data_IF_526096094282
#
_entry.id   IF_526096094282
#
_cell.length_a   1.000
_cell.length_b   1.000
_cell.length_c   1.000
_cell.angle_alpha   90.00
_cell.angle_beta   90.00
_cell.angle_gamma   90.00
#
_symmetry.space_group_name_H-M   'P 1'
#
loop_
_entity.id
_entity.type
_entity.pdbx_description
1 polymer ?
#
# COMPACT_ATOMS: atom_id res chain seq x y z
N UNK A 1 -5.28 8.75 -22.43
CA UNK A 1 -4.71 9.57 -22.54
C UNK A 1 -4.58 10.64 -23.32
N UNK A 2 -4.61 11.72 -21.88
CA UNK A 2 -5.15 13.24 -21.94
C UNK A 2 -3.74 14.29 -21.54
N UNK A 3 -3.33 14.73 -22.70
CA UNK A 3 -2.32 15.75 -22.70
C UNK A 3 -2.37 17.39 -22.68
N UNK A 4 -2.00 18.06 -22.04
CA UNK A 4 -2.02 19.28 -21.84
C UNK A 4 -1.04 19.87 -22.77
N UNK A 5 0.22 19.46 -23.33
CA UNK A 5 1.36 20.03 -24.08
C UNK A 5 2.02 19.00 -24.67
N UNK A 6 2.43 19.48 -25.62
CA UNK A 6 2.89 18.27 -26.70
C UNK A 6 4.34 18.17 -26.34
N UNK A 7 5.38 18.82 -25.32
CA UNK A 7 6.37 18.31 -24.95
C UNK A 7 6.08 17.37 -24.18
N UNK A 8 5.50 17.04 -23.90
CA UNK A 8 5.09 15.88 -22.53
C UNK A 8 5.32 14.42 -23.44
N UNK A 9 4.85 14.35 -25.00
CA UNK A 9 4.93 13.48 -26.03
C UNK A 9 6.04 12.61 -25.79
N UNK A 10 6.74 12.21 -24.82
CA UNK A 10 8.44 11.61 -24.75
C UNK A 10 7.79 9.89 -25.23
N UNK A 11 8.72 9.36 -25.60
CA UNK A 11 9.13 8.03 -26.05
C UNK A 11 8.76 7.08 -24.70
N UNK A 12 9.09 7.62 -23.78
CA UNK A 12 8.82 7.54 -22.00
C UNK A 12 7.53 7.19 -21.62
N UNK A 13 6.73 8.25 -21.47
CA UNK A 13 5.44 8.51 -21.13
C UNK A 13 4.86 7.72 -22.27
N UNK A 14 4.44 7.43 -23.53
CA UNK A 14 4.12 6.65 -24.21
C UNK A 14 3.95 5.20 -24.04
N UNK A 15 5.38 4.58 -23.61
CA UNK A 15 5.92 3.33 -22.85
C UNK A 15 4.84 3.34 -21.87
N UNK A 16 5.17 4.37 -20.59
CA UNK A 16 4.66 4.10 -19.70
C UNK A 16 3.50 4.08 -19.25
N UNK A 17 2.59 4.47 -20.47
CA UNK A 17 1.06 4.89 -20.26
C UNK A 17 0.56 3.81 -20.80
N UNK A 18 1.21 3.15 -21.94
CA UNK A 18 0.52 1.37 -22.42
C UNK A 18 0.93 0.92 -21.89
N UNK A 19 1.75 0.96 -21.30
CA UNK A 19 2.54 -0.89 -20.93
C UNK A 19 1.76 -0.72 -18.99
N UNK A 20 0.95 -1.60 -18.11
CA UNK A 20 1.09 -1.31 -17.09
C UNK A 20 2.22 -1.42 -15.98
N UNK A 21 1.54 -0.33 -15.32
CA UNK A 21 2.80 0.20 -14.42
C UNK A 21 2.67 -1.29 -13.17
N UNK A 22 3.48 -1.60 -13.24
CA UNK A 22 3.57 -2.90 -12.01
C UNK A 22 3.62 -1.68 -11.01
N UNK A 23 2.94 -1.36 -9.90
CA UNK A 23 2.80 -0.80 -8.33
C UNK A 23 3.37 -1.34 -7.83
N UNK A 24 5.22 -1.51 -7.31
CA UNK A 24 5.75 -2.17 -6.70
C UNK A 24 5.88 -1.53 -5.59
N UNK A 25 4.90 -2.11 -4.91
CA UNK A 25 4.61 -2.01 -3.23
C UNK A 25 4.82 -0.71 -2.66
N UNK A 26 3.66 -0.42 -1.83
CA UNK A 26 3.31 0.70 -1.45
C UNK A 26 4.75 0.78 0.26
N UNK A 27 5.77 1.25 0.08
CA UNK A 27 6.83 1.96 1.12
C UNK A 27 5.90 2.29 2.53
N UNK A 28 5.99 0.99 3.24
CA UNK A 28 5.55 1.30 4.20
C UNK A 28 6.49 1.58 5.51
N UNK A 29 6.46 2.92 6.06
CA UNK A 29 7.06 2.82 7.60
C UNK A 29 6.92 2.04 9.33
N UNK A 30 8.21 1.40 9.07
CA UNK A 30 8.44 1.00 10.03
C UNK A 30 7.62 1.31 11.06
N UNK A 31 6.85 0.32 11.95
CA UNK A 31 6.03 0.99 13.26
C UNK A 31 7.11 1.39 14.23
N UNK A 32 7.14 2.08 14.94
CA UNK A 32 7.28 2.65 16.08
C UNK A 32 7.76 2.04 17.60
N UNK A 33 8.71 1.61 18.37
CA UNK A 33 9.25 0.90 19.55
C UNK A 33 7.91 0.73 20.47
N UNK A 34 7.34 -0.55 20.52
CA UNK A 34 6.20 -0.53 21.55
C UNK A 34 6.61 -0.34 22.88
N UNK A 35 5.74 0.32 23.87
CA UNK A 35 6.09 0.20 25.41
C UNK A 35 7.02 -0.35 25.85
N UNK A 36 8.08 0.09 26.50
CA UNK A 36 9.11 0.01 27.23
C UNK A 36 8.53 -0.93 28.45
N UNK A 37 9.46 -1.85 28.20
CA UNK A 37 8.98 -3.28 29.89
C UNK A 37 8.00 -3.64 29.53
N UNK A 38 7.08 -3.77 28.18
CA UNK A 38 5.70 -4.77 27.77
C UNK A 38 6.09 -6.70 28.66
N UNK A 39 5.44 -6.71 29.40
CA UNK A 39 5.47 -7.92 30.11
C UNK A 39 3.96 -9.12 29.46
N UNK A 40 4.66 -10.19 29.27
CA UNK A 40 4.02 -10.89 28.05
C UNK A 40 3.61 -10.70 26.69
N UNK A 41 3.25 -11.79 26.04
CA UNK A 41 2.95 -12.29 24.88
C UNK A 41 1.53 -11.46 24.39
N UNK A 42 1.74 -11.05 23.07
CA UNK A 42 0.66 -10.58 21.89
C UNK A 42 -0.55 -11.51 22.57
N UNK A 43 -1.80 -11.02 22.54
CA UNK A 43 -3.06 -11.97 22.71
C UNK A 43 -4.17 -11.70 21.60
N UNK A 44 -4.74 -12.39 21.09
CA UNK A 44 -5.93 -12.28 20.53
C UNK A 44 -6.81 -11.82 21.25
N UNK A 45 -7.26 -10.54 20.93
CA UNK A 45 -8.83 -9.90 22.00
C UNK A 45 -9.89 -10.71 21.39
N UNK A 46 -10.16 -11.15 20.12
CA UNK A 46 -11.34 -11.42 19.71
C UNK A 46 -12.49 -12.34 20.24
N UNK A 47 -13.65 -11.78 20.76
CA UNK A 47 -14.76 -12.17 21.35
C UNK A 47 -15.12 -13.32 20.50
N UNK A 48 -15.75 -14.47 20.76
CA UNK A 48 -15.91 -15.59 20.25
C UNK A 48 -17.45 -14.80 19.65
N UNK A 49 -17.37 -14.84 18.23
CA UNK A 49 -18.54 -13.91 17.44
C UNK A 49 -18.60 -12.56 16.58
N UNK A 50 -16.73 -12.43 16.25
CA UNK A 50 -16.22 -11.25 15.90
C UNK A 50 -15.66 -11.30 14.42
N UNK A 51 -16.44 -12.27 13.35
CA UNK A 51 -15.99 -12.52 12.70
C UNK A 51 -16.91 -13.06 11.22
N UNK A 52 -17.77 -11.84 10.96
CA UNK A 52 -19.06 -12.03 10.36
C UNK A 52 -18.49 -10.76 9.22
N UNK A 53 -18.01 -11.36 7.82
CA UNK A 53 -18.63 -10.72 6.61
C UNK A 53 -17.57 -9.41 6.03
N UNK A 54 -16.86 -9.51 5.34
CA UNK A 54 -16.53 -8.37 4.15
C UNK A 54 -16.09 -9.21 3.46
N UNK A 55 -17.47 -10.05 1.86
CA UNK A 55 -17.15 -9.83 0.86
C UNK A 55 -17.18 -9.02 -0.06
#
# INVERSE_FOLDING_TARGET
MEIDNGDELTSDFLYEEVHPKQHAHKQAFAKPKGPTGKRGGRRITRAPGDGGDDD
#
